data_IF_134079850950
#
_entry.id   IF_134079850950
#
_cell.length_a   1.000
_cell.length_b   1.000
_cell.length_c   1.000
_cell.angle_alpha   90.00
_cell.angle_beta   90.00
_cell.angle_gamma   90.00
#
_symmetry.space_group_name_H-M   'P 1'
#
loop_
_entity.id
_entity.type
_entity.pdbx_description
1 polymer ?
#
# COMPACT_ATOMS: atom_id res chain seq x y z
N UNK A 1 -15.42 15.47 2.64
CA UNK A 1 -15.24 17.16 2.65
C UNK A 1 -15.20 17.76 1.30
N UNK A 2 -16.56 18.56 1.29
CA UNK A 2 -16.37 19.54 0.01
C UNK A 2 -15.56 20.31 -0.39
N UNK A 3 -15.82 20.80 -1.90
CA UNK A 3 -15.63 22.16 -2.50
C UNK A 3 -15.82 22.02 -3.45
N UNK A 4 -17.13 23.10 -3.78
CA UNK A 4 -17.75 23.65 -4.75
C UNK A 4 -17.17 24.96 -4.70
N UNK A 5 -17.43 25.64 -5.73
CA UNK A 5 -17.45 27.34 -6.34
C UNK A 5 -16.34 27.24 -7.49
N UNK A 6 -16.91 27.20 -8.87
CA UNK A 6 -17.84 28.35 -9.57
C UNK A 6 -17.42 30.15 -9.67
N UNK A 7 -17.71 30.53 -10.96
CA UNK A 7 -17.83 31.50 -11.31
C UNK A 7 -16.91 32.78 -11.48
N UNK A 8 -16.23 33.61 -12.65
CA UNK A 8 -15.56 34.64 -12.64
C UNK A 8 -15.45 34.71 -14.32
N UNK A 9 -16.82 35.52 -15.19
CA UNK A 9 -16.57 35.65 -16.45
C UNK A 9 -15.89 37.01 -16.75
N UNK A 10 -15.88 37.33 -18.13
CA UNK A 10 -15.84 38.49 -19.03
C UNK A 10 -14.56 38.73 -19.12
N UNK A 11 -13.89 40.06 -19.94
CA UNK A 11 -14.18 40.29 -21.54
C UNK A 11 -13.23 41.48 -21.94
N UNK A 12 -13.07 41.40 -23.05
CA UNK A 12 -12.27 42.19 -23.94
C UNK A 12 -10.85 42.36 -23.72
N UNK A 13 -10.19 43.58 -24.82
CA UNK A 13 -10.13 43.57 -26.22
C UNK A 13 -9.08 44.27 -27.12
N UNK A 14 -8.81 43.78 -28.15
CA UNK A 14 -7.79 43.80 -29.10
C UNK A 14 -7.37 44.83 -28.59
N UNK A 15 -5.81 45.35 -28.83
CA UNK A 15 -5.30 46.89 -29.15
C UNK A 15 -3.90 46.33 -29.58
N UNK A 16 -3.84 46.65 -31.02
CA UNK A 16 -2.79 46.81 -31.53
C UNK A 16 -1.65 47.89 -31.11
N UNK A 17 -0.28 47.53 -31.16
CA UNK A 17 0.90 48.71 -31.03
C UNK A 17 2.11 48.13 -31.93
N UNK A 18 2.25 49.35 -32.50
CA UNK A 18 3.64 49.15 -33.31
C UNK A 18 4.48 49.57 -33.36
N UNK A 19 5.86 49.05 -33.42
CA UNK A 19 6.90 49.44 -34.35
C UNK A 19 8.35 49.87 -33.38
N UNK A 20 9.10 49.83 -33.45
CA UNK A 20 10.12 50.09 -33.94
C UNK A 20 12.03 49.56 -33.86
N UNK A 21 12.41 49.46 -35.25
CA UNK A 21 13.82 48.54 -35.19
C UNK A 21 14.67 50.13 -35.21
N UNK A 22 16.00 49.42 -34.69
CA UNK A 22 17.01 50.28 -34.01
C UNK A 22 18.54 49.54 -34.41
N UNK A 23 19.24 49.84 -35.15
CA UNK A 23 20.74 48.88 -35.33
C UNK A 23 21.63 49.87 -34.30
N UNK A 24 22.29 48.70 -33.86
CA UNK A 24 23.16 49.14 -33.02
C UNK A 24 24.10 48.07 -32.37
N UNK A 25 25.29 47.87 -32.82
CA UNK A 25 26.15 46.86 -32.12
C UNK A 25 26.90 47.14 -30.68
N UNK A 26 26.58 46.24 -30.19
CA UNK A 26 26.99 45.89 -28.93
C UNK A 26 27.23 44.77 -28.37
N UNK A 27 28.13 44.19 -27.57
CA UNK A 27 28.49 43.54 -26.94
C UNK A 27 26.46 42.01 -26.50
N UNK A 28 27.51 41.35 -27.27
CA UNK A 28 26.05 39.97 -26.39
C UNK A 28 25.98 39.97 -25.04
N UNK A 29 25.76 40.78 -24.20
CA UNK A 29 25.35 41.07 -23.06
C UNK A 29 24.55 40.24 -23.01
N UNK A 30 24.15 38.73 -23.10
CA UNK A 30 23.23 37.51 -22.73
C UNK A 30 22.50 37.92 -21.27
N UNK A 31 21.40 38.94 -21.40
CA UNK A 31 20.76 39.01 -20.39
C UNK A 31 19.89 37.70 -19.62
N UNK A 32 20.29 37.03 -18.64
CA UNK A 32 20.57 35.32 -18.31
C UNK A 32 19.18 35.45 -17.52
N UNK A 33 18.32 36.79 -17.16
CA UNK A 33 17.00 37.20 -16.41
C UNK A 33 16.08 36.67 -17.70
N UNK A 34 16.52 36.86 -18.93
CA UNK A 34 15.21 36.98 -20.00
C UNK A 34 14.84 35.42 -20.37
N UNK A 35 16.70 34.83 -20.02
CA UNK A 35 16.63 33.59 -20.93
C UNK A 35 15.97 32.74 -19.92
N UNK A 36 16.15 32.83 -18.36
CA UNK A 36 15.83 31.82 -17.22
C UNK A 36 14.34 32.11 -17.13
N UNK A 37 13.60 33.86 -17.94
CA UNK A 37 12.32 33.37 -17.96
C UNK A 37 11.63 32.81 -18.96
N UNK A 38 12.21 32.65 -19.74
CA UNK A 38 12.18 31.84 -20.97
C UNK A 38 12.33 30.16 -20.87
N UNK A 39 12.96 29.87 -20.13
CA UNK A 39 13.47 28.46 -19.91
C UNK A 39 12.86 28.02 -18.46
N UNK A 40 12.44 28.99 -17.02
CA UNK A 40 12.14 28.44 -15.88
C UNK A 40 10.95 29.38 -15.76
N UNK A 41 10.65 30.19 -16.29
CA UNK A 41 9.77 31.33 -15.88
C UNK A 41 8.00 31.16 -16.46
N UNK A 42 7.09 32.34 -15.95
CA UNK A 42 6.27 31.77 -16.98
C UNK A 42 5.99 31.96 -18.20
N UNK A 43 6.85 32.58 -18.91
CA UNK A 43 6.64 32.37 -21.03
C UNK A 43 7.02 31.49 -21.38
N UNK A 44 7.51 30.48 -20.40
CA UNK A 44 7.94 29.20 -21.16
C UNK A 44 7.25 28.33 -21.63
N UNK A 45 7.23 28.18 -23.28
CA UNK A 45 6.75 27.39 -24.16
C UNK A 45 6.68 25.81 -23.86
N UNK A 46 5.72 25.55 -23.33
CA UNK A 46 5.36 23.68 -23.52
C UNK A 46 6.20 22.76 -24.35
N UNK A 47 6.98 21.96 -24.09
CA UNK A 47 7.88 21.22 -25.06
C UNK A 47 7.53 20.41 -24.73
N UNK A 48 6.77 19.16 -25.94
CA UNK A 48 6.90 18.04 -25.97
C UNK A 48 8.03 17.25 -26.19
N UNK A 49 8.89 16.63 -24.47
CA UNK A 49 10.12 16.12 -24.55
C UNK A 49 9.59 14.44 -25.15
N UNK A 50 10.85 13.90 -26.07
CA UNK A 50 10.46 12.70 -26.23
C UNK A 50 11.52 12.00 -25.45
N UNK A 51 10.77 11.08 -24.25
CA UNK A 51 11.15 10.50 -23.37
C UNK A 51 11.81 9.59 -23.43
N UNK A 52 12.35 9.00 -24.90
CA UNK A 52 13.88 8.62 -25.34
C UNK A 52 14.87 9.41 -25.80
N UNK A 53 14.52 10.72 -25.48
CA UNK A 53 15.86 11.35 -25.80
C UNK A 53 16.34 12.02 -24.67
N UNK A 54 15.18 11.70 -23.41
CA UNK A 54 15.81 12.79 -22.74
C UNK A 54 16.76 11.60 -20.78
N UNK A 55 16.99 10.96 -21.51
CA UNK A 55 17.34 9.59 -20.28
C UNK A 55 18.58 9.00 -21.25
N UNK A 56 19.43 8.60 -20.68
CA UNK A 56 21.06 8.15 -20.65
C UNK A 56 20.77 6.40 -21.03
N UNK A 57 19.32 5.76 -20.64
CA UNK A 57 18.91 4.44 -20.94
C UNK A 57 17.48 4.93 -21.93
N UNK A 58 17.38 3.94 -22.94
CA UNK A 58 16.27 3.69 -23.86
C UNK A 58 15.20 2.93 -22.61
N UNK A 59 13.98 3.75 -22.07
CA UNK A 59 13.56 3.05 -21.20
C UNK A 59 12.24 2.55 -22.27
N UNK A 60 11.70 1.42 -22.44
CA UNK A 60 11.04 1.05 -23.39
C UNK A 60 9.29 2.03 -22.82
N UNK A 61 8.47 2.14 -23.53
CA UNK A 61 7.68 3.06 -23.25
C UNK A 61 6.43 2.28 -23.37
N UNK A 62 6.30 2.21 -21.80
CA UNK A 62 5.18 1.36 -20.87
C UNK A 62 3.74 2.66 -21.44
N UNK A 63 3.15 1.57 -21.83
CA UNK A 63 1.29 2.18 -22.15
C UNK A 63 1.08 2.96 -20.54
N UNK A 64 0.26 3.46 -20.92
CA UNK A 64 -0.95 4.37 -19.31
C UNK A 64 -1.37 3.04 -18.90
N UNK A 65 -2.07 2.76 -19.40
CA UNK A 65 -2.52 1.05 -18.74
C UNK A 65 -1.67 0.46 -17.95
N UNK A 66 -0.62 -0.01 -18.43
CA UNK A 66 0.78 -0.55 -17.59
C UNK A 66 1.08 0.17 -16.35
N UNK A 67 1.14 1.50 -16.64
CA UNK A 67 1.44 2.48 -15.43
C UNK A 67 0.74 2.62 -14.27
N UNK A 68 -1.06 2.15 -14.80
CA UNK A 68 -1.84 2.75 -14.14
C UNK A 68 -1.99 0.75 -12.94
N UNK A 69 -1.74 -0.32 -13.85
CA UNK A 69 -2.00 -1.42 -13.11
C UNK A 69 -0.43 -1.35 -12.42
N UNK A 70 1.02 -0.96 -12.64
CA UNK A 70 1.97 -1.01 -12.07
C UNK A 70 1.56 -0.03 -10.43
N UNK A 71 1.13 1.13 -10.29
CA UNK A 71 0.80 1.89 -9.54
C UNK A 71 -0.21 1.08 -8.84
N UNK A 72 -0.91 0.28 -9.00
CA UNK A 72 -2.28 -0.27 -8.51
C UNK A 72 -1.63 -1.40 -7.29
N UNK A 73 -0.99 -2.16 -8.02
CA UNK A 73 0.19 -3.42 -7.66
C UNK A 73 1.33 -3.09 -6.66
N UNK A 74 1.75 -1.96 -6.47
CA UNK A 74 2.45 -1.36 -5.96
C UNK A 74 1.82 -0.33 -4.26
N UNK A 75 0.42 -0.59 -5.03
CA UNK A 75 -0.68 0.74 -3.28
C UNK A 75 -0.34 -0.44 -2.44
N UNK A 76 -0.37 0.35 -1.09
CA UNK A 76 -0.38 -0.29 0.32
C UNK A 76 -1.86 -0.87 0.42
N UNK A 77 -3.44 -0.33 -0.14
CA UNK A 77 -4.49 -1.12 -0.40
C UNK A 77 -4.05 -2.67 -0.79
N UNK A 78 -3.69 -2.22 -2.24
CA UNK A 78 -3.43 -3.96 -3.15
C UNK A 78 -2.57 -5.08 -2.08
N UNK A 79 -1.53 -4.37 -1.53
CA UNK A 79 -0.36 -5.55 -1.02
C UNK A 79 -1.11 -6.23 0.60
N UNK A 80 -2.41 -5.14 1.33
CA UNK A 80 -2.87 -5.86 2.46
C UNK A 80 -4.24 -6.20 2.10
N UNK A 81 -4.59 -6.33 0.64
CA UNK A 81 -5.65 -7.49 0.47
C UNK A 81 -4.93 -8.93 -0.17
N UNK A 82 -4.37 -8.60 -0.52
CA UNK A 82 -3.23 -9.98 -0.82
C UNK A 82 -2.43 -10.28 0.35
N UNK A 83 -2.36 -9.81 1.14
CA UNK A 83 -1.98 -10.17 2.39
C UNK A 83 -2.78 -11.14 3.24
N UNK A 84 -4.46 -10.23 3.03
CA UNK A 84 -5.30 -10.81 3.88
C UNK A 84 -6.12 -11.86 2.97
N UNK A 85 -5.87 -12.16 2.19
CA UNK A 85 -6.29 -13.00 0.86
C UNK A 85 -5.26 -14.59 1.73
N UNK A 86 -3.77 -14.33 1.45
CA UNK A 86 -2.74 -14.98 1.90
C UNK A 86 -2.99 -15.77 2.98
N UNK A 87 -3.19 -14.33 4.47
CA UNK A 87 -3.65 -15.40 5.92
C UNK A 87 -4.77 -16.25 5.84
N UNK A 88 -5.69 -15.45 5.36
CA UNK A 88 -7.30 -16.61 5.32
C UNK A 88 -6.98 -18.40 4.55
N UNK A 89 -6.38 -17.85 3.54
CA UNK A 89 -6.09 -19.23 3.02
C UNK A 89 -5.36 -19.97 4.35
N UNK A 90 -3.80 -19.31 4.64
CA UNK A 90 -3.05 -20.36 5.54
C UNK A 90 -3.88 -20.10 7.15
N UNK A 91 -4.44 -19.65 7.32
CA UNK A 91 -5.38 -19.45 8.75
C UNK A 91 -6.53 -20.72 8.81
N UNK A 92 -7.28 -20.45 7.37
CA UNK A 92 -8.53 -21.81 7.15
C UNK A 92 -7.68 -23.10 6.82
N UNK A 93 -6.11 -23.37 5.75
CA UNK A 93 -6.07 -24.23 6.01
C UNK A 93 -5.27 -25.07 7.41
N UNK A 94 -4.73 -24.49 8.55
CA UNK A 94 -4.48 -24.73 9.68
C UNK A 94 -5.27 -24.74 10.71
N UNK A 95 -6.37 -24.05 10.55
CA UNK A 95 -7.67 -24.18 11.21
C UNK A 95 -8.86 -25.62 11.04
N UNK A 96 -8.51 -25.91 9.47
CA UNK A 96 -8.79 -27.18 9.12
C UNK A 96 -8.12 -28.17 9.94
N UNK A 97 -7.12 -28.33 9.88
CA UNK A 97 -5.72 -29.09 10.04
C UNK A 97 -6.40 -29.23 11.90
N UNK A 98 -5.95 -27.95 12.64
CA UNK A 98 -6.02 -28.44 13.77
C UNK A 98 -7.49 -28.86 14.41
N UNK A 99 -8.19 -28.97 13.68
CA UNK A 99 -9.78 -29.19 13.95
C UNK A 99 -9.65 -30.65 13.70
N UNK A 100 -9.35 -31.13 12.64
CA UNK A 100 -9.26 -32.76 12.04
C UNK A 100 -8.01 -32.98 12.92
N UNK A 101 -7.48 -32.74 14.28
CA UNK A 101 -6.65 -33.57 15.18
C UNK A 101 -7.80 -33.42 16.74
N UNK A 102 -8.42 -32.31 16.53
CA UNK A 102 -9.20 -32.64 18.06
C UNK A 102 -10.42 -33.78 18.22
N UNK A 103 -10.04 -34.47 19.06
CA UNK A 103 -11.13 -35.47 19.66
C UNK A 103 -12.63 -35.34 20.12
N UNK A 104 -12.74 -33.89 20.61
CA UNK A 104 -13.78 -33.39 21.08
C UNK A 104 -15.31 -33.41 20.08
N UNK A 105 -15.12 -33.44 18.70
CA UNK A 105 -15.86 -33.24 17.62
C UNK A 105 -16.75 -34.63 17.81
N UNK A 106 -17.66 -34.51 18.52
CA UNK A 106 -18.50 -35.72 18.27
C UNK A 106 -19.03 -36.18 19.82
N UNK A 107 -19.08 -35.67 21.06
CA UNK A 107 -19.53 -36.51 22.18
C UNK A 107 -20.72 -35.31 22.52
N UNK A 108 -21.60 -35.92 22.04
CA UNK A 108 -23.15 -35.06 22.58
C UNK A 108 -23.35 -35.75 24.11
N UNK A 109 -23.02 -35.23 25.17
CA UNK A 109 -23.54 -35.86 26.50
C UNK A 109 -25.02 -36.68 26.86
N UNK A 110 -26.00 -36.40 25.86
CA UNK A 110 -27.42 -36.11 25.92
C UNK A 110 -27.57 -37.65 25.11
N UNK A 111 -27.29 -38.06 24.06
CA UNK A 111 -26.97 -39.42 23.22
C UNK A 111 -26.05 -39.94 22.62
N UNK A 112 -25.25 -40.86 23.31
CA UNK A 112 -23.84 -41.67 23.02
C UNK A 112 -24.08 -42.69 21.52
N UNK A 113 -25.28 -42.71 21.29
CA UNK A 113 -25.60 -43.86 20.01
C UNK A 113 -25.83 -42.80 18.33
N UNK A 114 -25.66 -41.53 18.44
CA UNK A 114 -26.00 -40.58 17.42
C UNK A 114 -23.90 -40.80 16.53
N UNK A 115 -23.61 -41.04 15.77
CA UNK A 115 -23.11 -40.55 15.07
C UNK A 115 -22.92 -39.70 14.56
N UNK A 116 -22.20 -38.80 15.12
CA UNK A 116 -22.29 -37.53 14.15
C UNK A 116 -22.14 -37.62 12.60
N UNK A 117 -23.37 -36.96 12.21
CA UNK A 117 -23.05 -36.61 10.55
C UNK A 117 -22.17 -36.46 10.25
N UNK A 118 -21.31 -37.05 8.85
CA UNK A 118 -20.45 -35.86 8.44
C UNK A 118 -20.37 -34.61 8.24
N UNK A 119 -21.26 -34.51 7.76
CA UNK A 119 -21.90 -32.90 7.45
C UNK A 119 -21.87 -32.79 8.39
N UNK A 120 -22.06 -32.58 9.79
CA UNK A 120 -22.03 -31.91 11.12
C UNK A 120 -20.48 -31.92 11.93
N UNK A 121 -19.86 -32.73 11.54
CA UNK A 121 -18.65 -32.82 12.07
C UNK A 121 -17.72 -31.95 10.76
N UNK A 122 -18.39 -31.87 9.86
CA UNK A 122 -17.75 -31.00 8.63
C UNK A 122 -17.89 -29.46 8.92
N UNK A 123 -19.03 -29.17 9.27
CA UNK A 123 -20.16 -27.83 9.41
C UNK A 123 -18.96 -27.33 10.95
N UNK A 124 -18.96 -27.96 12.01
CA UNK A 124 -17.98 -27.71 13.00
C UNK A 124 -16.61 -27.43 12.52
N UNK A 125 -15.71 -28.47 12.20
CA UNK A 125 -14.49 -28.25 11.60
C UNK A 125 -14.72 -26.94 10.88
N UNK A 126 -15.28 -26.66 9.45
CA UNK A 126 -15.04 -25.24 8.90
C UNK A 126 -15.49 -24.18 9.47
N UNK A 127 -16.77 -24.05 10.58
CA UNK A 127 -17.07 -22.83 11.06
C UNK A 127 -15.36 -22.73 12.04
N UNK A 128 -15.34 -23.70 12.77
CA UNK A 128 -13.70 -23.63 13.67
C UNK A 128 -12.95 -22.83 12.71
N UNK A 129 -12.21 -23.07 11.52
CA UNK A 129 -11.30 -23.16 10.38
C UNK A 129 -11.82 -21.45 10.10
N UNK A 130 -12.89 -21.34 9.60
CA UNK A 130 -13.54 -19.80 9.33
C UNK A 130 -13.13 -18.94 10.66
N UNK A 131 -13.13 -19.42 11.86
CA UNK A 131 -12.62 -18.54 12.93
C UNK A 131 -11.36 -18.07 12.58
N UNK A 132 -10.89 -18.92 12.72
CA UNK A 132 -8.97 -18.90 12.26
C UNK A 132 -8.62 -18.46 11.53
N UNK A 133 -9.00 -18.62 10.06
CA UNK A 133 -9.01 -17.54 8.26
C UNK A 133 -9.53 -16.36 9.18
N UNK A 134 -9.78 -15.95 9.68
CA UNK A 134 -10.44 -14.78 9.70
C UNK A 134 -9.35 -13.74 10.95
N UNK A 135 -8.89 -14.46 12.19
CA UNK A 135 -8.28 -14.18 11.95
C UNK A 135 -6.36 -13.68 12.13
N UNK A 136 -6.12 -14.57 11.05
CA UNK A 136 -5.18 -14.53 10.29
C UNK A 136 -5.06 -13.83 9.06
N UNK A 137 -5.58 -13.56 8.72
CA UNK A 137 -6.66 -12.50 7.66
C UNK A 137 -6.05 -11.41 8.18
N UNK A 138 -6.77 -10.99 9.04
CA UNK A 138 -6.49 -9.63 9.81
C UNK A 138 -5.29 -9.43 10.52
N UNK A 139 -4.14 -10.31 10.61
CA UNK A 139 -3.28 -9.89 11.18
C UNK A 139 -2.34 -9.55 9.90
N UNK A 140 -2.53 -10.47 8.98
CA UNK A 140 -2.06 -10.15 7.44
C UNK A 140 -2.04 -8.99 6.91
N UNK A 141 -3.12 -8.53 7.04
CA UNK A 141 -3.34 -7.36 5.92
C UNK A 141 -3.35 -6.37 7.25
N UNK A 142 -3.18 -6.01 8.61
CA UNK A 142 -2.31 -5.25 9.19
C UNK A 142 -1.68 -5.05 9.41
N UNK A 143 -0.51 -6.24 9.05
CA UNK A 143 1.09 -6.12 8.98
C UNK A 143 1.47 -5.70 7.93
N UNK A 144 0.91 -6.03 6.81
CA UNK A 144 1.21 -5.75 5.31
C UNK A 144 0.99 -3.87 5.13
N UNK A 145 0.11 -4.06 5.63
CA UNK A 145 -0.59 -2.20 5.55
C UNK A 145 0.13 -1.17 6.29
N UNK A 146 0.56 -1.52 7.38
CA UNK A 146 1.22 -0.92 8.68
C UNK A 146 2.90 -0.58 7.94
N UNK A 147 3.43 -1.49 7.61
CA UNK A 147 5.23 -1.82 6.38
C UNK A 147 4.76 -0.95 5.60
N UNK A 148 3.44 -0.99 5.01
CA UNK A 148 3.64 -0.16 3.30
C UNK A 148 3.52 1.10 3.79
N UNK A 149 2.83 1.85 5.03
CA UNK A 149 2.51 2.80 5.38
C UNK A 149 3.62 3.55 5.69
N UNK A 150 4.72 2.81 6.51
CA UNK A 150 5.87 3.11 7.27
C UNK A 150 6.88 3.37 6.10
N UNK A 151 6.96 2.10 5.13
CA UNK A 151 7.76 2.45 3.99
C UNK A 151 7.40 3.57 2.95
N UNK A 152 6.48 4.33 3.06
CA UNK A 152 5.92 4.94 1.92
C UNK A 152 6.56 6.39 2.63
N UNK A 153 6.63 6.21 4.48
CA UNK A 153 6.71 7.92 4.57
C UNK A 153 8.14 7.63 4.90
N UNK A 154 9.28 6.36 5.07
CA UNK A 154 10.20 6.46 5.02
C UNK A 154 11.09 6.18 3.64
N UNK A 155 10.73 6.18 2.60
CA UNK A 155 11.06 6.32 1.11
C UNK A 155 12.15 5.02 1.29
N UNK A 156 12.53 4.31 2.39
CA UNK A 156 13.60 3.35 2.70
C UNK A 156 13.34 1.92 3.02
N UNK A 157 13.08 1.16 2.64
CA UNK A 157 13.01 -0.50 2.70
C UNK A 157 13.95 -1.49 3.36
N UNK A 158 13.72 -1.15 5.08
CA UNK A 158 14.84 -2.05 5.66
C UNK A 158 13.86 -3.48 5.98
N UNK A 159 14.56 -3.78 7.37
CA UNK A 159 14.41 -5.06 7.92
C UNK A 159 13.52 -4.29 9.44
N UNK A 160 14.07 -3.49 9.96
CA UNK A 160 13.71 -1.76 10.67
C UNK A 160 12.00 -2.14 10.61
N UNK A 161 11.86 -1.57 9.43
CA UNK A 161 10.03 -1.63 8.90
C UNK A 161 9.18 -3.03 9.31
N UNK A 162 10.13 -4.08 9.20
CA UNK A 162 9.07 -5.24 9.13
C UNK A 162 9.28 -5.52 11.02
N UNK A 163 10.04 -4.93 11.38
CA UNK A 163 10.35 -5.12 13.59
C UNK A 163 8.82 -4.38 13.63
N UNK A 164 9.28 -2.59 13.14
CA UNK A 164 8.26 -1.61 13.95
C UNK A 164 6.63 -2.26 13.77
N UNK A 165 6.40 -2.52 12.27
CA UNK A 165 4.96 -2.93 11.50
C UNK A 165 4.77 -4.24 12.43
N UNK A 166 5.28 -5.18 12.66
CA UNK A 166 5.24 -5.91 13.52
C UNK A 166 4.93 -5.84 15.33
N UNK A 167 5.77 -5.06 15.98
CA UNK A 167 5.40 -4.09 16.87
C UNK A 167 4.06 -3.37 16.83
N UNK A 168 3.60 -2.78 16.18
CA UNK A 168 2.44 -1.74 15.84
C UNK A 168 1.34 -2.92 15.53
N UNK A 169 1.36 -3.53 14.62
CA UNK A 169 0.47 -4.43 14.62
C UNK A 169 -0.18 -5.31 15.91
N UNK A 170 0.89 -6.24 16.56
CA UNK A 170 0.95 -7.21 17.94
C UNK A 170 0.35 -6.55 19.03
N UNK A 171 0.98 -4.89 18.82
CA UNK A 171 0.22 -4.13 20.20
C UNK A 171 -0.72 -4.04 20.22
N UNK A 172 -1.07 -3.23 18.32
CA UNK A 172 -2.77 -2.78 18.45
C UNK A 172 -3.67 -4.22 18.69
N UNK A 173 -3.49 -4.96 18.64
CA UNK A 173 -4.14 -6.26 18.94
C UNK A 173 -4.26 -6.70 20.12
N UNK A 174 -3.11 -6.76 20.42
CA UNK A 174 -2.82 -7.03 22.02
C UNK A 174 -3.43 -6.31 23.30
N UNK A 175 -3.79 -5.23 22.93
CA UNK A 175 -3.91 -4.01 23.48
C UNK A 175 -5.36 -4.00 23.92
N UNK A 176 -6.11 -4.71 23.03
CA UNK A 176 -7.80 -4.99 23.13
C UNK A 176 -7.92 -6.24 24.58
N UNK A 177 -6.26 -6.97 24.76
CA UNK A 177 -6.69 -7.67 25.96
C UNK A 177 -6.33 -6.88 27.36
N UNK A 178 -5.97 -5.67 26.95
CA UNK A 178 -5.19 -4.66 28.22
C UNK A 178 -3.84 -4.38 28.08
N UNK A 179 -3.25 -3.14 28.37
CA UNK A 179 -1.83 -2.93 28.28
C UNK A 179 -0.88 -3.48 28.57
N UNK A 180 -0.90 -4.69 29.46
CA UNK A 180 -0.06 -5.59 29.56
C UNK A 180 -0.01 -6.72 28.58
N UNK A 181 -1.01 -6.91 27.74
CA UNK A 181 -1.17 -7.72 26.72
C UNK A 181 -0.72 -7.03 25.43
N UNK A 182 -1.22 -5.46 25.22
CA UNK A 182 -0.17 -4.81 24.18
C UNK A 182 1.18 -4.78 24.81
N UNK A 183 1.93 -4.51 25.63
CA UNK A 183 3.53 -4.49 25.45
C UNK A 183 3.93 -5.96 25.06
N UNK A 184 3.11 -6.89 25.86
CA UNK A 184 3.46 -8.65 25.62
C UNK A 184 3.78 -8.55 23.78
N UNK A 185 2.65 -8.21 22.92
CA UNK A 185 1.83 -8.00 21.89
C UNK A 185 2.88 -7.32 21.08
N UNK A 186 3.36 -6.49 21.18
CA UNK A 186 4.67 -5.72 20.61
C UNK A 186 5.76 -6.44 20.41
N UNK A 187 6.17 -7.07 21.30
CA UNK A 187 7.84 -7.50 21.85
C UNK A 187 7.40 -9.14 21.02
N UNK A 188 6.57 -9.57 21.20
CA UNK A 188 6.36 -10.87 20.82
C UNK A 188 6.55 -10.58 19.02
N UNK A 189 5.34 -10.01 18.52
CA UNK A 189 5.56 -10.00 16.77
C UNK A 189 6.68 -9.34 16.22
N UNK A 190 7.51 -8.24 16.70
CA UNK A 190 8.56 -7.26 16.70
C UNK A 190 9.84 -8.68 16.79
N UNK A 191 9.90 -9.36 17.48
CA UNK A 191 11.21 -10.74 17.93
C UNK A 191 10.46 -11.78 16.52
N UNK A 192 9.36 -12.15 16.32
CA UNK A 192 9.05 -13.22 15.14
C UNK A 192 8.97 -11.90 13.62
N UNK A 193 8.83 -10.96 13.40
CA UNK A 193 8.79 -10.12 12.33
C UNK A 193 10.55 -10.41 12.48
N UNK A 194 11.00 -9.64 13.08
CA UNK A 194 12.84 -9.86 13.38
C UNK A 194 13.90 -10.98 12.53
N UNK A 195 13.11 -12.08 13.25
CA UNK A 195 13.25 -13.66 12.55
C UNK A 195 13.01 -13.91 11.54
N UNK A 196 11.76 -13.62 11.10
CA UNK A 196 11.50 -14.02 9.62
C UNK A 196 12.35 -13.03 9.19
N UNK A 197 12.70 -12.18 9.07
CA UNK A 197 13.25 -11.00 7.92
C UNK A 197 14.51 -11.34 8.03
N UNK A 198 15.89 -12.02 8.92
CA UNK A 198 16.87 -12.79 9.35
C UNK A 198 16.48 -14.09 8.50
N UNK A 199 15.98 -14.73 8.50
CA UNK A 199 15.74 -16.06 7.67
C UNK A 199 15.51 -16.13 6.07
N UNK A 200 14.58 -14.96 6.11
CA UNK A 200 14.50 -14.50 4.83
C UNK A 200 15.62 -13.84 3.97
N UNK A 201 16.61 -13.17 4.29
CA UNK A 201 17.57 -12.37 4.11
C UNK A 201 19.12 -12.59 3.35
#
# INVERSE_FOLDING_TARGET
MAASMSAGSSAGSDSQGSVSAGPGNESSTLQYSMILDHLVGDKRSVKDLNPAVMGGLPVPPKTDEQKMIERGMESCAFKSVLACVGGFVLGGAFGVFTAGIDTNVGFDPKDPLRTPTAREVLKDMGQRGMSYAKNFAIVGAMFSCTECIIESHRGISDWKNAVYSGCITGGAIGFRAGLKAGVLGCGGFAAFSAAIEYYLR
#
